data_IF_446926154879
#
_entry.id   IF_446926154879
#
_cell.length_a   1.000
_cell.length_b   1.000
_cell.length_c   1.000
_cell.angle_alpha   90.00
_cell.angle_beta   90.00
_cell.angle_gamma   90.00
#
_symmetry.space_group_name_H-M   'P 1'
#
loop_
_entity.id
_entity.type
_entity.pdbx_description
1 polymer ?
#
# COMPACT_ATOMS: atom_id res chain seq x y z
N UNK A 1 12.70 0.43 -4.88
CA UNK A 1 12.09 1.10 -3.18
C UNK A 1 10.99 0.54 -2.54
N UNK A 2 11.60 0.38 -1.20
CA UNK A 2 10.36 -1.03 -0.69
C UNK A 2 9.66 -0.11 0.51
N UNK A 3 8.34 0.10 0.48
CA UNK A 3 7.27 0.78 1.41
C UNK A 3 6.31 -0.41 2.28
N UNK A 4 6.25 -0.01 2.84
CA UNK A 4 5.17 -0.20 3.92
C UNK A 4 4.30 0.49 3.78
N UNK A 5 2.67 -0.02 3.09
CA UNK A 5 1.63 1.02 2.94
C UNK A 5 0.44 0.45 3.98
N UNK A 6 -0.89 1.16 4.84
CA UNK A 6 -1.84 0.85 5.25
C UNK A 6 -2.91 1.58 5.41
N UNK A 7 -4.03 1.87 5.50
CA UNK A 7 -4.94 2.48 5.37
C UNK A 7 -4.54 3.76 6.15
N UNK A 8 -5.27 5.21 5.88
CA UNK A 8 -5.80 6.34 7.08
C UNK A 8 -6.97 6.03 7.54
N UNK A 9 -7.83 4.99 7.15
CA UNK A 9 -9.20 4.69 7.64
C UNK A 9 -9.47 3.39 7.52
N UNK A 10 -9.65 2.86 9.22
CA UNK A 10 -10.05 1.18 9.66
C UNK A 10 -11.13 0.62 8.63
N UNK A 11 -11.76 1.27 7.64
CA UNK A 11 -12.65 1.15 6.67
C UNK A 11 -12.07 1.54 5.16
N UNK A 12 -10.66 0.26 5.13
CA UNK A 12 -10.22 0.26 3.81
C UNK A 12 -11.05 -0.95 3.44
N UNK A 13 -11.13 -0.73 1.97
CA UNK A 13 -11.93 -1.61 0.97
C UNK A 13 -10.86 -2.59 0.50
N UNK A 14 -11.08 -3.99 0.68
CA UNK A 14 -9.79 -4.66 0.11
C UNK A 14 -8.96 -4.65 -1.34
N UNK A 15 -9.97 -4.03 -2.32
CA UNK A 15 -10.12 -3.81 -3.40
C UNK A 15 -8.87 -2.78 -3.59
N UNK A 16 -9.11 -1.46 -2.80
CA UNK A 16 -8.01 -0.38 -2.78
C UNK A 16 -6.25 -1.20 -3.04
N UNK A 17 -5.90 -1.75 -2.43
CA UNK A 17 -4.91 -2.93 -1.85
C UNK A 17 -4.68 -3.23 -3.27
N UNK A 18 -5.44 -3.69 -4.16
CA UNK A 18 -5.55 -4.15 -5.29
C UNK A 18 -5.03 -3.06 -6.67
N UNK A 19 -6.03 -2.01 -6.71
CA UNK A 19 -5.59 -1.02 -7.39
C UNK A 19 -4.57 -0.03 -7.21
N UNK A 20 -4.11 -0.11 -5.92
CA UNK A 20 -3.19 0.99 -5.70
C UNK A 20 -1.28 -0.03 -6.42
N UNK A 21 -1.87 -0.82 -6.08
CA UNK A 21 -0.49 -1.48 -6.55
C UNK A 21 -0.51 -1.68 -8.22
N UNK A 22 -1.45 -1.99 -8.45
CA UNK A 22 -1.29 -2.01 -9.77
C UNK A 22 -1.06 -0.20 -10.62
N UNK A 23 -1.78 1.04 -10.41
CA UNK A 23 -1.17 2.09 -10.43
C UNK A 23 -0.02 2.88 -9.98
N UNK A 24 1.01 2.24 -8.99
CA UNK A 24 1.90 2.19 -8.39
C UNK A 24 3.03 1.43 -9.23
N UNK A 25 2.53 0.43 -10.01
CA UNK A 25 3.24 -0.50 -10.75
C UNK A 25 4.61 -1.48 -9.88
N UNK A 26 3.50 -1.52 -8.44
CA UNK A 26 4.52 -2.21 -7.42
C UNK A 26 4.35 -3.77 -6.96
N UNK A 27 5.81 -4.38 -7.32
CA UNK A 27 5.22 -6.02 -6.88
C UNK A 27 5.09 -5.82 -4.99
N UNK A 28 3.87 -6.79 -4.50
CA UNK A 28 3.97 -7.14 -3.89
C UNK A 28 5.12 -8.18 -3.03
N UNK A 29 5.67 -7.75 -1.93
CA UNK A 29 6.69 -8.65 -1.16
C UNK A 29 5.86 -9.15 -0.43
N UNK A 30 4.91 -8.57 0.62
CA UNK A 30 4.65 -8.84 1.94
C UNK A 30 2.97 -8.96 1.89
N UNK A 31 1.79 -9.22 2.88
CA UNK A 31 0.56 -9.25 2.84
C UNK A 31 0.40 -9.15 4.46
N UNK A 32 0.47 -8.10 5.39
CA UNK A 32 0.22 -8.66 6.80
C UNK A 32 -1.24 -8.35 7.28
N UNK A 33 -1.44 -9.20 7.95
CA UNK A 33 -2.87 -9.24 8.41
C UNK A 33 -2.99 -8.87 10.20
N UNK A 34 -4.47 -8.55 10.24
CA UNK A 34 -5.10 -8.06 12.03
C UNK A 34 -5.82 -9.14 11.78
N UNK A 35 -5.82 -10.28 12.14
CA UNK A 35 -7.33 -10.93 12.69
C UNK A 35 -7.91 -11.18 10.69
N UNK A 36 -9.04 -10.93 10.19
CA UNK A 36 -9.14 -10.95 9.07
C UNK A 36 -9.15 -9.41 8.29
N UNK A 37 -8.27 -8.86 8.81
CA UNK A 37 -8.77 -7.32 8.26
C UNK A 37 -7.02 -7.06 7.49
N UNK A 38 -6.43 -6.77 6.42
CA UNK A 38 -5.48 -6.19 5.68
C UNK A 38 -4.52 -5.04 6.74
N UNK A 39 -3.42 -5.31 7.37
CA UNK A 39 -2.86 -4.62 8.33
C UNK A 39 -2.44 -3.29 7.14
N UNK A 40 -1.55 -3.95 6.70
CA UNK A 40 -0.58 -3.28 6.26
C UNK A 40 0.16 -4.42 4.69
N UNK A 41 1.00 -3.51 3.44
CA UNK A 41 1.37 -4.34 2.81
C UNK A 41 2.79 -3.71 2.48
N UNK A 42 3.68 -4.74 2.27
CA UNK A 42 5.09 -4.55 2.04
C UNK A 42 5.17 -4.52 0.29
N UNK A 43 5.29 -3.41 -0.28
CA UNK A 43 5.95 -2.89 -2.06
C UNK A 43 6.78 -2.77 -2.21
N UNK A 44 7.46 -3.17 -3.71
CA UNK A 44 8.60 -2.65 -3.97
C UNK A 44 8.54 -2.53 -5.71
N UNK A 45 8.83 -1.26 -5.98
CA UNK A 45 8.95 -0.30 -7.27
C UNK A 45 10.42 0.23 -7.43
N UNK A 46 10.80 0.15 -8.77
CA UNK A 46 11.48 0.64 -9.65
C UNK A 46 11.58 2.38 -9.30
N UNK A 47 10.75 2.87 -9.16
CA UNK A 47 10.11 4.50 -9.45
C UNK A 47 9.34 4.83 -8.02
N UNK A 48 10.11 6.12 -7.70
CA UNK A 48 8.84 6.39 -6.76
C UNK A 48 7.87 7.01 -6.76
N UNK A 49 6.48 6.48 -5.69
CA UNK A 49 5.15 6.49 -5.80
C UNK A 49 5.08 7.54 -5.60
N UNK A 50 4.50 8.35 -6.51
CA UNK A 50 3.87 9.98 -6.25
C UNK A 50 2.89 9.94 -4.94
N UNK A 51 3.00 11.28 -4.23
CA UNK A 51 2.34 10.98 -2.84
C UNK A 51 0.94 11.03 -3.06
N UNK A 52 0.59 11.68 -4.42
CA UNK A 52 -0.67 12.07 -4.65
C UNK A 52 -1.33 10.50 -4.75
N UNK A 53 -0.65 9.76 -5.44
CA UNK A 53 -1.07 8.51 -5.33
C UNK A 53 -1.86 7.97 -4.52
N UNK A 54 -0.88 7.91 -2.96
CA UNK A 54 -1.25 7.45 -1.53
C UNK A 54 -2.13 8.13 -1.68
N UNK A 55 -2.65 9.11 -1.41
CA UNK A 55 -3.94 10.28 -0.81
C UNK A 55 -4.66 9.85 -1.99
N UNK A 56 -5.02 9.99 -3.01
CA UNK A 56 -6.04 9.07 -3.59
C UNK A 56 -6.43 8.02 -3.35
N UNK A 57 -5.96 6.89 -2.88
CA UNK A 57 -6.28 5.62 -2.43
C UNK A 57 -6.78 5.56 -0.47
N UNK A 58 -6.53 7.24 0.43
CA UNK A 58 -6.27 6.71 1.37
C UNK A 58 -5.52 6.03 1.94
N UNK A 59 -4.22 5.91 1.89
CA UNK A 59 -3.10 5.41 2.33
C UNK A 59 -1.87 6.19 2.83
N UNK A 60 -1.49 5.80 4.19
CA UNK A 60 -0.13 6.26 4.25
C UNK A 60 0.60 5.38 3.94
N UNK A 61 1.83 5.89 3.93
CA UNK A 61 3.54 4.61 3.63
C UNK A 61 4.47 5.30 4.41
N UNK A 62 5.41 4.20 4.48
CA UNK A 62 6.44 4.66 5.29
C UNK A 62 7.81 3.87 4.27
N UNK A 63 8.62 4.41 3.51
CA UNK A 63 9.70 4.06 3.18
C UNK A 63 10.93 2.77 4.14
N UNK A 64 10.88 1.70 3.97
CA UNK A 64 11.60 0.77 4.30
C UNK A 64 13.07 0.25 4.09
N UNK A 65 13.30 0.82 2.82
CA UNK A 65 14.74 0.14 2.68
C UNK A 65 14.62 0.58 0.43
#
# INVERSE_FOLDING_TARGET
MRYKVWPKSRSCQSWKYVYFREDARAKLIDTIFHGRHVDHLICETDQAIPDDLFDQYDFEYELIG
#
